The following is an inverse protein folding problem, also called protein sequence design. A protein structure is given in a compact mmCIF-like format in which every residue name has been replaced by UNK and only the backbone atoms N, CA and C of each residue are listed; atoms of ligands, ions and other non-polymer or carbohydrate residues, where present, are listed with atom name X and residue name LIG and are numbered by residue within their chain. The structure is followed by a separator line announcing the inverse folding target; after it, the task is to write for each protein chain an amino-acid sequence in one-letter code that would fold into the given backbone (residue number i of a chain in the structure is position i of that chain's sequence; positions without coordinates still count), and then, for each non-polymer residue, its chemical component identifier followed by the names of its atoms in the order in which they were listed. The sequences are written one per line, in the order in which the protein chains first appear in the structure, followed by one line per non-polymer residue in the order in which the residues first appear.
data_IF_906884194081
#
_entry.id   IF_906884194081
#
_cell.length_a   1.000
_cell.length_b   1.000
_cell.length_c   1.000
_cell.angle_alpha   90.00
_cell.angle_beta   90.00
_cell.angle_gamma   90.00
#
_symmetry.space_group_name_H-M   'P 1'
#
loop_
_entity.id
_entity.type
_entity.pdbx_description
1 polymer ?
#
# COMPACT_ATOMS: atom_id res chain seq x y z
N UNK A 1 -32.45 -19.25 1.92
CA UNK A 1 -31.29 -18.03 3.14
C UNK A 1 -29.74 -18.12 2.67
N UNK A 2 -30.05 -16.52 1.92
CA UNK A 2 -28.52 -16.37 1.90
C UNK A 2 -27.21 -16.61 2.91
N UNK A 3 -26.43 -16.96 2.45
CA UNK A 3 -25.14 -17.72 3.13
C UNK A 3 -24.46 -16.30 4.16
N UNK A 4 -24.36 -16.38 5.02
CA UNK A 4 -23.69 -15.32 6.17
C UNK A 4 -22.34 -14.69 5.57
N UNK A 5 -22.41 -13.84 5.51
CA UNK A 5 -21.00 -13.14 5.02
C UNK A 5 -19.70 -13.55 6.11
N UNK A 6 -18.85 -14.07 5.57
CA UNK A 6 -17.31 -14.13 6.49
C UNK A 6 -16.90 -12.91 6.90
N UNK A 7 -17.49 -12.53 8.05
CA UNK A 7 -16.44 -11.34 7.98
C UNK A 7 -14.99 -11.68 8.21
N UNK A 8 -14.79 -10.99 7.54
CA UNK A 8 -12.46 -10.98 6.84
C UNK A 8 -12.40 -10.28 8.45
N UNK A 9 -11.71 -11.00 9.00
CA UNK A 9 -10.69 -10.82 10.30
C UNK A 9 -10.06 -9.48 9.76
N UNK A 10 -9.85 -8.61 9.82
CA UNK A 10 -9.07 -7.34 9.68
C UNK A 10 -7.71 -7.56 10.32
N UNK A 11 -6.73 -8.12 9.82
CA UNK A 11 -5.34 -8.02 10.63
C UNK A 11 -5.47 -6.72 11.97
N UNK A 12 -5.04 -6.71 12.73
CA UNK A 12 -4.54 -5.45 13.94
C UNK A 12 -3.22 -4.46 12.90
N UNK A 13 -3.10 -3.09 12.57
CA UNK A 13 -2.41 -2.68 12.14
C UNK A 13 -0.65 -2.52 12.28
N UNK A 14 -1.41 -2.89 13.84
CA UNK A 14 -0.02 -3.18 14.87
C UNK A 14 1.30 -4.17 14.73
N UNK A 15 0.59 -5.30 13.90
CA UNK A 15 0.91 -6.46 13.35
C UNK A 15 1.32 -6.87 12.07
N UNK A 16 1.50 -5.48 10.99
CA UNK A 16 1.99 -5.87 10.24
C UNK A 16 3.38 -5.53 9.17
N UNK A 17 4.11 -5.98 8.35
CA UNK A 17 5.16 -5.91 8.54
C UNK A 17 5.09 -4.75 6.98
N UNK A 18 5.46 -3.17 7.87
CA UNK A 18 5.29 -2.14 7.07
C UNK A 18 6.21 -1.81 6.05
N UNK A 19 7.84 -2.68 6.73
CA UNK A 19 8.99 -2.20 5.55
C UNK A 19 9.47 -0.97 6.19
N UNK A 20 10.94 -0.09 5.64
CA UNK A 20 11.42 1.07 6.03
C UNK A 20 11.06 1.94 5.33
N UNK A 21 10.23 2.95 5.59
CA UNK A 21 9.57 4.48 5.12
C UNK A 21 11.39 5.20 4.47
N UNK A 22 12.30 4.55 3.63
CA UNK A 22 13.08 4.80 2.49
C UNK A 22 12.98 5.99 1.64
N UNK A 23 12.77 7.10 2.18
CA UNK A 23 12.78 8.42 1.30
C UNK A 23 13.71 8.80 0.29
N UNK A 24 14.92 7.79 0.35
CA UNK A 24 16.16 8.26 -0.82
C UNK A 24 16.58 6.51 -1.18
N UNK A 25 16.01 5.82 -1.76
CA UNK A 25 16.26 4.43 -2.04
C UNK A 25 16.08 4.72 -3.53
N UNK A 26 17.07 5.42 -4.17
CA UNK A 26 16.85 5.66 -5.29
C UNK A 26 17.89 4.62 -6.08
N UNK A 27 16.72 3.28 -6.58
CA UNK A 27 17.50 2.31 -7.32
C UNK A 27 16.40 2.82 -8.54
N UNK A 28 16.89 2.71 -9.45
CA UNK A 28 16.79 3.49 -11.25
C UNK A 28 15.80 2.42 -11.43
N UNK A 29 14.60 2.51 -11.46
CA UNK A 29 13.48 1.80 -11.76
C UNK A 29 12.95 2.15 -12.97
N UNK A 30 13.25 1.79 -14.23
CA UNK A 30 12.64 2.58 -15.44
C UNK A 30 11.51 2.48 -15.31
N UNK A 31 10.07 4.07 -15.27
CA UNK A 31 9.21 3.60 -15.79
C UNK A 31 7.77 3.41 -14.13
N UNK A 32 8.42 5.11 -13.50
CA UNK A 32 7.48 5.68 -12.62
C UNK A 32 6.90 6.59 -12.77
N UNK A 33 5.34 6.19 -12.02
CA UNK A 33 4.52 7.18 -12.47
C UNK A 33 3.78 7.55 -11.07
N UNK A 34 3.27 8.74 -10.65
CA UNK A 34 2.69 9.52 -9.50
C UNK A 34 1.02 9.85 -10.10
N UNK A 35 0.20 9.39 -9.18
CA UNK A 35 -1.42 9.11 -9.46
C UNK A 35 -1.83 10.06 -8.58
N UNK A 36 -2.89 10.44 -8.56
CA UNK A 36 -3.37 11.62 -7.83
C UNK A 36 -4.28 10.16 -7.01
N UNK A 37 -4.57 10.49 -5.47
CA UNK A 37 -5.51 9.69 -4.58
C UNK A 37 -6.81 10.11 -4.62
N UNK A 38 -7.79 9.93 -5.40
CA UNK A 38 -9.44 10.62 -5.75
C UNK A 38 -10.10 10.61 -4.23
N UNK A 39 -10.21 11.61 -3.94
CA UNK A 39 -11.07 12.06 -2.33
C UNK A 39 -12.42 13.09 -2.26
N UNK A 40 -13.20 12.42 -2.58
CA UNK A 40 -14.64 13.21 -1.83
C UNK A 40 -14.37 14.35 -0.66
N UNK A 41 -13.81 13.88 0.37
CA UNK A 41 -13.87 14.77 1.31
C UNK A 41 -12.62 16.07 0.86
N UNK A 42 -11.74 15.87 0.26
CA UNK A 42 -10.45 16.83 -0.12
C UNK A 42 -11.49 17.82 -1.21
N UNK A 43 -12.16 17.62 -2.13
CA UNK A 43 -13.01 18.21 -2.77
C UNK A 43 -14.02 18.53 -2.06
N UNK A 44 -14.51 18.29 -1.47
CA UNK A 44 -15.36 19.34 -0.37
C UNK A 44 -14.95 20.27 0.50
N UNK A 45 -13.08 19.78 0.94
CA UNK A 45 -12.70 20.99 1.47
C UNK A 45 -12.39 22.14 0.66
N UNK A 46 -11.72 21.83 -0.61
CA UNK A 46 -11.52 22.83 -1.78
C UNK A 46 -12.28 23.95 -2.04
N UNK A 47 -14.05 23.48 -1.95
CA UNK A 47 -14.75 24.03 -2.27
C UNK A 47 -15.49 24.23 -1.05
N UNK A 48 -15.20 24.15 -0.06
CA UNK A 48 -15.41 24.63 1.51
C UNK A 48 -14.99 26.13 1.78
N UNK A 49 -13.59 26.25 1.43
CA UNK A 49 -12.37 27.21 1.54
C UNK A 49 -11.87 27.66 0.42
N UNK A 50 -11.88 27.22 -1.11
CA UNK A 50 -11.69 27.70 -2.03
C UNK A 50 -10.01 28.23 -2.67
N UNK A 51 -9.36 27.66 -1.52
CA UNK A 51 -7.56 27.77 -1.57
C UNK A 51 -6.68 27.92 -2.77
N UNK A 52 -5.90 28.96 -2.88
CA UNK A 52 -5.16 28.78 -3.93
C UNK A 52 -4.50 27.92 -4.55
N UNK A 53 -3.66 27.14 -3.35
CA UNK A 53 -3.22 25.81 -3.66
C UNK A 53 -4.07 24.62 -3.28
N UNK A 54 -4.15 23.93 -4.29
CA UNK A 54 -5.11 22.23 -3.50
C UNK A 54 -3.81 21.34 -4.49
N UNK A 55 -3.58 20.39 -3.50
CA UNK A 55 -2.61 19.61 -3.11
C UNK A 55 -3.17 18.34 -2.65
N UNK A 56 -3.55 17.39 -3.38
CA UNK A 56 -3.96 15.86 -3.46
C UNK A 56 -2.68 14.87 -2.52
N UNK A 57 -3.33 13.94 -2.22
CA UNK A 57 -2.34 13.07 -1.95
C UNK A 57 -2.08 12.09 -3.18
N UNK A 58 -0.90 11.70 -3.62
CA UNK A 58 -0.32 10.54 -4.38
C UNK A 58 0.27 9.12 -3.94
N UNK A 59 -0.43 8.57 -5.05
CA UNK A 59 0.31 7.06 -5.60
C UNK A 59 1.15 7.06 -6.19
N UNK A 60 2.80 6.63 -5.97
CA UNK A 60 3.90 6.50 -6.65
C UNK A 60 3.70 4.51 -7.04
N UNK A 61 3.39 4.74 -8.47
CA UNK A 61 3.77 3.43 -8.92
C UNK A 61 4.88 2.98 -9.62
N UNK A 62 5.80 1.52 -9.84
CA UNK A 62 6.47 1.51 -10.44
C UNK A 62 6.29 0.41 -11.34
N UNK A 63 6.30 0.45 -12.57
CA UNK A 63 6.60 -0.78 -13.33
C UNK A 63 7.32 -1.86 -13.84
N UNK A 64 6.99 -2.80 -13.46
CA UNK A 64 8.07 -3.94 -13.63
C UNK A 64 7.76 -5.30 -13.88
N UNK A 65 8.46 -5.51 -14.84
CA UNK A 65 8.66 -6.44 -16.07
C UNK A 65 7.68 -7.78 -15.94
N UNK A 66 7.11 -8.45 -16.45
CA UNK A 66 6.56 -9.80 -15.45
C UNK A 66 7.83 -10.34 -15.54
N UNK A 67 7.96 -11.68 -14.57
CA UNK A 67 8.49 -12.58 -14.20
C UNK A 67 8.04 -13.91 -15.00
N UNK A 68 8.96 -14.94 -15.26
CA UNK A 68 9.19 -16.05 -15.98
C UNK A 68 9.92 -16.76 -14.92
N UNK A 69 9.06 -18.34 -14.64
CA UNK A 69 9.62 -19.63 -14.54
C UNK A 69 10.98 -19.44 -14.30
N UNK A 70 11.80 -20.01 -13.06
CA UNK A 70 13.60 -20.23 -13.12
C UNK A 70 14.27 -18.43 -12.93
N UNK A 71 12.96 -17.41 -12.50
CA UNK A 71 13.74 -16.45 -12.10
C UNK A 71 14.58 -16.41 -11.12
N UNK A 72 14.34 -16.74 -9.97
CA UNK A 72 15.42 -17.38 -8.95
C UNK A 72 16.35 -17.88 -9.39
N UNK A 73 16.74 -18.88 -10.13
CA UNK A 73 17.66 -19.12 -10.70
C UNK A 73 19.37 -18.45 -11.16
N UNK A 74 18.73 -16.67 -11.39
CA UNK A 74 19.50 -15.86 -11.24
C UNK A 74 20.55 -16.06 -12.43
N UNK A 75 19.62 -15.93 -13.78
CA UNK A 75 20.41 -16.55 -15.34
C UNK A 75 19.52 -14.89 -15.95
N UNK A 76 19.69 -14.24 -16.43
CA UNK A 76 18.98 -12.89 -17.23
C UNK A 76 18.33 -11.92 -16.48
N UNK A 77 16.87 -11.53 -16.68
CA UNK A 77 16.42 -11.17 -16.95
C UNK A 77 15.58 -10.83 -15.34
N UNK A 78 15.49 -12.21 -14.80
CA UNK A 78 14.37 -12.31 -13.47
C UNK A 78 15.49 -11.85 -12.17
N UNK A 79 16.89 -11.71 -12.17
CA UNK A 79 17.05 -10.96 -11.12
C UNK A 79 17.33 -9.28 -10.96
N UNK A 80 17.04 -8.89 -11.90
CA UNK A 80 16.69 -7.66 -12.40
C UNK A 80 15.24 -7.63 -11.51
N UNK A 81 14.29 -8.36 -11.91
CA UNK A 81 12.58 -8.03 -11.43
C UNK A 81 12.59 -8.14 -10.23
N UNK A 82 13.30 -9.16 -9.16
CA UNK A 82 13.36 -9.38 -7.84
C UNK A 82 13.88 -8.09 -7.18
N UNK A 83 15.31 -7.23 -7.42
CA UNK A 83 16.00 -6.25 -6.67
C UNK A 83 14.75 -5.20 -7.31
N UNK A 84 13.71 -4.84 -8.09
CA UNK A 84 13.20 -3.64 -8.40
C UNK A 84 11.85 -4.12 -7.21
N UNK A 85 11.46 -5.27 -7.25
CA UNK A 85 10.49 -5.55 -6.52
C UNK A 85 11.03 -5.48 -4.71
N UNK A 86 12.15 -5.59 -4.61
CA UNK A 86 12.36 -5.15 -2.97
C UNK A 86 12.67 -4.05 -2.75
N UNK A 87 12.31 -2.90 -3.70
CA UNK A 87 12.44 -1.62 -3.79
C UNK A 87 10.80 -0.89 -3.39
N UNK A 88 10.00 -1.62 -3.54
CA UNK A 88 8.70 -1.11 -3.84
C UNK A 88 8.13 -1.12 -2.34
N UNK A 89 6.98 -1.06 -1.61
CA UNK A 89 6.42 -1.10 -0.43
C UNK A 89 5.36 -2.40 -0.94
N UNK A 90 4.62 -2.54 -1.57
CA UNK A 90 3.64 -3.21 -2.12
C UNK A 90 3.93 -3.64 -3.24
N UNK A 91 2.53 -4.43 -3.85
CA UNK A 91 2.48 -5.02 -5.21
C UNK A 91 1.12 -4.96 -5.33
N UNK A 92 1.01 -4.20 -6.87
CA UNK A 92 0.00 -4.87 -8.24
C UNK A 92 0.18 -6.32 -8.51
N UNK A 93 -0.43 -7.29 -8.19
CA UNK A 93 -0.55 -8.34 -8.90
C UNK A 93 -1.36 -8.76 -9.92
N UNK A 94 -1.05 -7.93 -11.40
CA UNK A 94 -1.52 -8.22 -12.60
C UNK A 94 -2.29 -9.94 -12.78
N UNK A 95 -3.10 -10.22 -13.11
CA UNK A 95 -3.43 -11.55 -13.57
C UNK A 95 -4.12 -11.26 -14.76
N UNK A 96 -3.91 -12.34 -16.03
CA UNK A 96 -4.88 -12.67 -17.34
C UNK A 96 -6.03 -13.63 -17.01
N UNK A 97 -7.04 -12.80 -17.28
CA UNK A 97 -8.40 -13.77 -16.80
C UNK A 97 -8.84 -13.73 -18.09
N UNK A 98 -8.81 -13.50 -19.52
CA UNK A 98 -9.14 -13.61 -20.65
C UNK A 98 -8.35 -14.39 -21.55
N UNK A 99 -9.00 -15.04 -22.65
CA UNK A 99 -8.36 -15.52 -23.69
C UNK A 99 -8.30 -14.40 -25.41
N UNK A 100 -7.08 -14.75 -26.04
CA UNK A 100 -6.90 -14.19 -27.17
C UNK A 100 -5.79 -14.88 -27.16
N UNK A 101 -5.99 -15.29 -28.84
CA UNK A 101 -5.55 -16.25 -29.96
C UNK A 101 -3.87 -15.56 -30.29
N UNK A 102 -4.19 -13.91 -30.48
CA UNK A 102 -2.79 -13.12 -30.88
C UNK A 102 -1.89 -12.66 -30.04
N UNK A 103 -2.34 -13.24 -28.59
CA UNK A 103 -1.35 -13.23 -27.43
C UNK A 103 -1.16 -14.29 -26.70
N UNK A 104 0.50 -14.68 -27.05
CA UNK A 104 1.03 -16.09 -26.86
C UNK A 104 1.38 -15.80 -25.17
N UNK A 105 0.78 -17.06 -24.33
CA UNK A 105 0.84 -17.31 -23.13
C UNK A 105 2.55 -17.62 -23.15
N UNK A 106 3.19 -17.36 -21.89
CA UNK A 106 4.48 -18.19 -21.37
C UNK A 106 4.67 -19.29 -21.42
N UNK A 107 3.63 -20.42 -21.14
CA UNK A 107 2.88 -21.39 -20.76
C UNK A 107 2.18 -22.16 -21.66
N UNK A 108 2.04 -21.32 -23.00
CA UNK A 108 0.94 -21.81 -23.96
C UNK A 108 -0.23 -21.83 -23.39
N UNK A 109 -0.87 -21.80 -22.42
CA UNK A 109 -2.26 -21.56 -21.88
C UNK A 109 -2.48 -20.59 -21.01
N UNK A 110 -3.84 -20.17 -20.81
CA UNK A 110 -4.12 -18.93 -20.00
C UNK A 110 -4.73 -19.74 -18.53
N UNK A 111 -3.76 -20.03 -17.75
CA UNK A 111 -4.12 -20.79 -16.49
C UNK A 111 -3.81 -19.53 -15.09
N UNK A 112 -4.59 -18.42 -14.35
CA UNK A 112 -4.39 -17.36 -13.88
C UNK A 112 -3.90 -18.18 -12.08
N UNK A 113 -4.39 -19.32 -12.22
CA UNK A 113 -4.56 -19.63 -10.59
C UNK A 113 -2.78 -20.89 -10.77
N UNK A 114 -2.33 -21.11 -11.92
CA UNK A 114 -0.90 -21.70 -12.12
C UNK A 114 -0.13 -20.52 -11.72
N UNK A 115 -0.30 -19.45 -12.50
CA UNK A 115 0.39 -17.92 -12.47
C UNK A 115 0.66 -17.68 -11.42
N UNK A 116 -0.37 -17.77 -10.17
CA UNK A 116 -0.23 -16.96 -9.19
C UNK A 116 0.76 -18.34 -7.73
N UNK A 117 0.36 -19.31 -8.25
CA UNK A 117 1.00 -20.40 -7.93
C UNK A 117 2.93 -20.35 -7.86
N UNK A 118 2.76 -20.08 -9.54
CA UNK A 118 4.09 -19.42 -10.11
C UNK A 118 5.30 -18.74 -9.03
N UNK A 119 4.31 -17.28 -9.52
CA UNK A 119 5.34 -16.03 -8.56
C UNK A 119 5.36 -15.85 -7.13
N UNK A 120 4.26 -16.50 -6.76
CA UNK A 120 4.38 -16.76 -5.11
C UNK A 120 5.47 -17.80 -4.39
N UNK A 121 5.63 -18.55 -5.03
CA UNK A 121 6.81 -19.38 -5.00
C UNK A 121 7.90 -19.04 -5.17
N UNK A 122 8.41 -18.40 -6.58
CA UNK A 122 9.70 -17.40 -6.91
C UNK A 122 10.18 -16.35 -5.88
N UNK A 123 8.65 -15.56 -5.46
CA UNK A 123 9.03 -14.91 -4.42
C UNK A 123 9.55 -15.36 -2.91
N UNK A 124 9.11 -16.49 -2.62
CA UNK A 124 9.52 -17.31 -1.14
C UNK A 124 10.45 -17.90 -1.77
N UNK A 125 10.94 -18.81 -2.33
CA UNK A 125 12.75 -19.34 -2.77
C UNK A 125 13.42 -18.08 -2.49
N UNK A 126 13.40 -16.71 -3.20
CA UNK A 126 13.97 -15.71 -2.88
C UNK A 126 14.41 -15.82 -1.63
N UNK A 127 13.37 -15.18 -0.45
CA UNK A 127 13.27 -15.38 0.86
C UNK A 127 13.79 -16.00 1.25
N UNK A 128 13.62 -17.11 1.21
CA UNK A 128 14.44 -18.33 1.62
C UNK A 128 15.82 -18.29 1.35
N UNK A 129 16.79 -17.89 0.02
CA UNK A 129 17.66 -17.96 -0.27
C UNK A 129 18.77 -16.71 0.78
N UNK A 130 18.10 -15.20 0.62
CA UNK A 130 18.21 -14.46 1.54
C UNK A 130 18.17 -14.42 3.00
N UNK A 131 16.97 -15.42 3.46
CA UNK A 131 17.43 -16.05 5.00
C UNK A 131 18.47 -16.94 5.35
N UNK A 132 19.20 -18.04 4.45
CA UNK A 132 20.23 -18.66 4.47
C UNK A 132 21.50 -17.74 4.72
N UNK A 133 21.49 -17.18 3.87
CA UNK A 133 22.87 -16.17 3.64
C UNK A 133 22.49 -15.36 5.31
N UNK A 134 21.62 -14.64 5.52
CA UNK A 134 21.39 -13.94 6.87
C UNK A 134 21.79 -14.81 8.23
N UNK A 135 21.23 -16.09 8.01
CA UNK A 135 21.83 -17.12 9.01
C UNK A 135 23.07 -17.63 9.13
N UNK A 136 23.85 -17.69 7.65
CA UNK A 136 25.10 -17.85 8.12
C UNK A 136 26.08 -16.97 8.17
N UNK A 137 25.53 -15.60 8.05
CA UNK A 137 26.14 -14.06 8.48
C UNK A 137 25.91 -14.27 9.86
N UNK A 138 25.33 -14.35 10.53
CA UNK A 138 24.41 -14.04 11.72
C UNK A 138 25.56 -15.09 12.44
N UNK A 139 25.61 -16.48 12.33
CA UNK A 139 26.42 -17.78 13.04
C UNK A 139 27.99 -17.21 12.94
N UNK A 140 28.50 -16.98 12.24
CA UNK A 140 29.67 -16.37 11.91
C UNK A 140 30.14 -15.42 13.13
N UNK A 141 29.02 -14.33 12.97
CA UNK A 141 29.16 -13.34 14.28
C UNK A 141 28.92 -13.63 15.32
N UNK A 142 28.40 -14.06 15.90
CA UNK A 142 28.40 -15.19 16.92
C UNK A 142 28.98 -15.76 17.70
N UNK A 143 30.34 -16.41 16.66
CA UNK A 143 31.18 -16.76 16.89
C UNK A 143 32.08 -15.81 17.35
N UNK A 144 32.35 -14.51 17.00
CA UNK A 144 33.07 -13.65 17.00
C UNK A 144 32.52 -12.63 18.26
N UNK A 145 30.92 -12.52 18.88
CA UNK A 145 30.24 -11.48 19.84
C UNK A 145 29.54 -12.88 20.79
N UNK A 146 29.67 -12.26 21.80
CA UNK A 146 28.34 -12.66 22.65
C UNK A 146 26.85 -12.45 22.76
N UNK A 147 26.88 -10.94 21.96
CA UNK A 147 25.73 -10.44 21.81
C UNK A 147 24.25 -10.89 22.18
N UNK A 148 23.62 -10.96 22.90
CA UNK A 148 22.79 -11.17 22.70
C UNK A 148 21.40 -11.25 22.01
N UNK A 149 21.51 -9.65 20.81
CA UNK A 149 21.25 -9.28 19.85
C UNK A 149 21.03 -9.90 18.68
N UNK A 150 22.15 -10.70 18.87
CA UNK A 150 22.26 -11.34 17.38
C UNK A 150 22.16 -13.10 17.34
N UNK A 151 21.65 -13.47 18.97
CA UNK A 151 21.28 -14.60 19.12
C UNK A 151 19.68 -14.66 18.89
N UNK A 152 18.69 -13.39 19.53
CA UNK A 152 17.31 -13.37 18.91
C UNK A 152 17.15 -12.93 17.49
N UNK A 153 18.32 -12.48 16.96
CA UNK A 153 18.12 -12.19 15.39
C UNK A 153 18.13 -13.58 14.46
N UNK A 154 19.28 -14.53 15.39
CA UNK A 154 19.28 -15.78 14.37
C UNK A 154 17.96 -16.46 14.43
N UNK A 155 17.31 -16.51 16.15
CA UNK A 155 16.04 -17.14 16.05
C UNK A 155 14.34 -16.88 15.27
N UNK A 156 15.01 -15.46 15.26
CA UNK A 156 13.86 -14.63 14.70
C UNK A 156 13.94 -15.52 12.87
N UNK A 157 15.21 -15.46 12.13
CA UNK A 157 16.00 -16.10 11.06
C UNK A 157 15.35 -17.79 10.75
N UNK A 158 15.53 -18.33 11.33
CA UNK A 158 15.36 -19.45 11.57
C UNK A 158 14.05 -19.56 11.64
N UNK A 159 13.18 -19.35 12.44
CA UNK A 159 11.81 -19.63 12.14
C UNK A 159 10.49 -19.02 11.22
N UNK A 160 11.37 -17.94 10.11
CA UNK A 160 10.83 -17.13 9.42
C UNK A 160 11.40 -18.25 8.22
N UNK A 161 12.73 -18.56 7.60
CA UNK A 161 13.26 -19.82 7.25
C UNK A 161 12.27 -20.89 6.77
N UNK A 162 11.92 -21.13 8.13
CA UNK A 162 11.15 -22.49 8.23
C UNK A 162 9.17 -21.94 8.02
N UNK A 163 9.15 -21.12 8.52
CA UNK A 163 7.57 -20.53 8.08
C UNK A 163 7.48 -20.83 6.26
N UNK A 164 8.22 -20.35 5.73
CA UNK A 164 8.52 -19.56 4.04
C UNK A 164 8.92 -21.06 3.32
N UNK A 165 9.55 -22.27 4.16
CA UNK A 165 9.59 -23.80 3.81
C UNK A 165 8.30 -24.45 3.58
N UNK A 166 7.43 -24.41 4.45
CA UNK A 166 6.36 -24.67 4.66
C UNK A 166 5.03 -23.95 3.24
N UNK A 167 5.87 -23.10 2.58
CA UNK A 167 5.28 -22.90 1.52
C UNK A 167 3.85 -21.33 1.99
N UNK A 168 4.28 -20.63 3.02
CA UNK A 168 3.69 -19.51 3.52
C UNK A 168 4.17 -18.62 3.64
N UNK A 169 3.58 -17.29 2.79
CA UNK A 169 4.21 -15.89 2.52
C UNK A 169 4.36 -15.33 4.10
N UNK A 170 5.37 -14.81 4.14
CA UNK A 170 5.72 -14.30 5.60
C UNK A 170 4.78 -12.96 6.23
N UNK A 171 4.25 -12.23 5.34
CA UNK A 171 2.74 -11.17 5.97
C UNK A 171 1.54 -12.06 6.37
N UNK A 172 1.60 -13.44 6.51
CA UNK A 172 0.02 -14.16 6.91
C UNK A 172 0.60 -14.88 8.34
N UNK A 173 2.13 -14.46 8.58
CA UNK A 173 2.62 -15.08 10.13
C UNK A 173 2.18 -14.07 11.07
N UNK A 174 1.85 -15.35 12.41
CA UNK A 174 1.68 -14.21 13.54
C UNK A 174 2.85 -14.18 14.60
N UNK A 175 3.47 -12.70 14.41
CA UNK A 175 4.88 -12.57 14.40
C UNK A 175 4.55 -11.67 15.68
N UNK A 176 5.74 -11.49 17.07
CA UNK A 176 5.57 -10.75 18.03
C UNK A 176 5.94 -9.48 17.52
N UNK A 177 5.58 -8.41 17.98
CA UNK A 177 5.78 -6.89 17.66
C UNK A 177 7.24 -6.88 17.58
N UNK A 178 8.10 -7.52 18.58
CA UNK A 178 9.92 -7.56 18.26
C UNK A 178 10.37 -7.86 17.26
N UNK A 179 9.58 -9.17 16.76
CA UNK A 179 10.00 -10.33 15.52
C UNK A 179 9.88 -9.28 14.25
N UNK A 180 8.39 -8.25 14.57
CA UNK A 180 8.16 -7.62 13.27
C UNK A 180 9.48 -6.50 13.21
N UNK A 181 9.61 -5.74 14.32
CA UNK A 181 10.86 -4.60 14.03
C UNK A 181 12.17 -5.28 13.65
N UNK A 182 12.50 -6.52 13.52
CA UNK A 182 13.40 -7.40 12.94
C UNK A 182 13.24 -7.73 11.65
N UNK A 183 12.11 -8.04 11.21
CA UNK A 183 11.79 -8.23 10.14
C UNK A 183 11.54 -7.04 8.71
N UNK A 184 10.98 -6.40 9.28
CA UNK A 184 11.68 -4.86 8.68
C UNK A 184 12.22 -4.77 8.63
N UNK A 185 13.64 -4.94 8.87
CA UNK A 185 14.83 -4.87 8.75
C UNK A 185 14.89 -5.55 6.99
N UNK A 186 14.75 -6.51 7.30
CA UNK A 186 15.40 -7.75 5.80
C UNK A 186 14.23 -6.99 4.34
N UNK A 187 13.31 -6.28 4.60
CA UNK A 187 12.65 -6.02 3.23
C UNK A 187 12.08 -7.39 2.48
N UNK A 188 11.41 -8.39 3.32
CA UNK A 188 11.11 -10.05 2.79
C UNK A 188 10.25 -9.14 1.07
N UNK A 189 10.56 -10.36 0.06
CA UNK A 189 9.34 -10.23 -0.81
C UNK A 189 7.75 -10.46 -0.61
N UNK A 190 7.77 -11.65 0.07
CA UNK A 190 6.58 -12.35 1.08
C UNK A 190 6.09 -11.66 1.96
N UNK A 191 7.09 -10.62 2.71
CA UNK A 191 6.23 -9.45 3.32
C UNK A 191 5.64 -8.50 2.54
N UNK A 192 5.44 -8.20 1.71
CA UNK A 192 4.74 -7.06 1.59
C UNK A 192 3.25 -7.40 0.86
N UNK A 193 2.73 -5.88 1.18
CA UNK A 193 1.11 -6.62 0.72
C UNK A 193 0.77 -6.47 -0.44
N UNK A 194 -0.03 -7.58 -1.18
CA UNK A 194 -0.69 -7.70 -2.70
C UNK A 194 -1.99 -6.98 -2.44
N UNK A 195 -2.17 -6.18 -4.17
CA UNK A 195 -3.34 -6.57 -4.58
C UNK A 195 -3.61 -6.88 -5.77
N UNK A 196 -4.75 -8.06 -6.02
CA UNK A 196 -4.82 -8.84 -7.11
C UNK A 196 -5.57 -8.32 -7.92
N UNK A 197 -5.37 -7.83 -9.21
CA UNK A 197 -5.72 -7.18 -10.68
C UNK A 197 -5.79 -7.95 -11.37
N UNK A 198 -7.18 -8.49 -11.64
CA UNK A 198 -7.61 -9.60 -12.82
C UNK A 198 -8.31 -8.86 -13.92
N UNK A 199 -6.93 -8.62 -14.77
CA UNK A 199 -7.81 -8.29 -16.13
C UNK A 199 -8.59 -9.40 -17.01
N UNK A 200 -9.70 -8.77 -17.49
CA UNK A 200 -10.54 -9.36 -18.21
C UNK A 200 -10.96 -8.42 -19.47
N UNK A 201 -11.71 -9.43 -20.45
CA UNK A 201 -12.37 -8.49 -21.49
C UNK A 201 -12.91 -7.18 -20.70
N UNK A 202 -13.89 -6.08 -22.04
CA UNK A 202 -14.78 -5.07 -21.36
C UNK A 202 -15.62 -5.58 -21.06
N UNK A 203 -16.20 -7.07 -22.11
CA UNK A 203 -17.13 -7.35 -21.91
C UNK A 203 -17.78 -8.40 -20.71
N UNK A 204 -16.59 -8.81 -20.01
CA UNK A 204 -16.33 -9.59 -18.89
C UNK A 204 -16.84 -8.86 -17.84
N UNK A 205 -15.87 -7.45 -18.02
CA UNK A 205 -16.08 -6.76 -16.91
C UNK A 205 -17.49 -6.21 -16.61
N UNK A 206 -18.01 -5.19 -17.70
CA UNK A 206 -18.98 -5.15 -17.73
C UNK A 206 -19.85 -5.60 -17.16
N UNK A 207 -20.11 -7.00 -17.84
CA UNK A 207 -21.06 -7.98 -17.28
C UNK A 207 -21.40 -8.65 -15.77
N UNK A 208 -20.11 -8.13 -15.02
CA UNK A 208 -19.56 -8.89 -14.16
C UNK A 208 -19.19 -9.96 -13.78
N UNK A 209 -19.00 -11.13 -14.91
CA UNK A 209 -18.49 -12.47 -15.14
C UNK A 209 -17.44 -12.93 -15.57
N UNK A 210 -16.83 -13.28 -15.12
CA UNK A 210 -15.76 -14.36 -15.74
C UNK A 210 -15.46 -15.91 -15.63
N UNK A 211 -15.13 -16.18 -16.18
CA UNK A 211 -14.69 -18.22 -16.05
C UNK A 211 -13.49 -18.36 -15.14
N UNK A 212 -12.76 -17.79 -14.76
CA UNK A 212 -11.01 -17.78 -14.41
C UNK A 212 -11.57 -16.90 -12.26
N UNK A 213 -12.52 -16.10 -12.36
CA UNK A 213 -12.69 -15.28 -11.16
C UNK A 213 -13.31 -16.27 -10.16
N UNK A 214 -13.89 -17.57 -10.19
CA UNK A 214 -14.26 -17.95 -9.17
C UNK A 214 -13.16 -18.43 -8.93
N UNK A 215 -11.85 -19.46 -9.18
CA UNK A 215 -10.70 -20.21 -9.37
C UNK A 215 -9.84 -19.11 -8.51
N UNK A 216 -9.71 -17.90 -8.55
CA UNK A 216 -9.09 -17.03 -8.53
C UNK A 216 -9.16 -16.59 -6.86
N UNK A 217 -10.87 -16.26 -6.82
CA UNK A 217 -11.22 -16.24 -5.82
C UNK A 217 -11.12 -17.42 -4.61
N UNK A 218 -11.55 -18.49 -5.21
CA UNK A 218 -10.85 -19.47 -4.26
C UNK A 218 -9.31 -19.55 -3.49
N UNK A 219 -8.44 -19.71 -4.21
CA UNK A 219 -7.21 -19.63 -4.07
C UNK A 219 -7.06 -18.54 -3.29
N UNK A 220 -7.23 -17.18 -3.60
CA UNK A 220 -7.12 -16.37 -2.46
C UNK A 220 -7.45 -15.91 -1.37
N UNK A 221 -8.35 -16.70 -0.81
CA UNK A 221 -8.60 -16.82 0.51
C UNK A 221 -8.14 -17.76 0.86
N UNK A 222 -7.71 -18.78 0.69
CA UNK A 222 -7.13 -19.92 1.05
C UNK A 222 -5.19 -19.23 1.26
N UNK A 223 -5.06 -17.89 0.54
CA UNK A 223 -3.69 -17.83 0.47
C UNK A 223 -3.36 -16.24 1.02
N UNK A 224 -4.43 -15.78 2.01
CA UNK A 224 -4.20 -14.39 2.74
C UNK A 224 -5.41 -13.38 2.44
N UNK A 225 -6.60 -14.36 1.38
CA UNK A 225 -7.70 -12.97 2.04
C UNK A 225 -7.13 -11.94 0.93
N UNK A 226 -6.30 -11.21 0.67
CA UNK A 226 -6.04 -9.96 0.34
C UNK A 226 -7.34 -9.18 -1.15
N UNK A 227 -7.26 -8.32 -1.46
CA UNK A 227 -8.55 -7.40 -2.23
C UNK A 227 -8.06 -7.67 -3.38
N UNK A 228 -8.94 -8.37 -4.60
CA UNK A 228 -9.01 -8.64 -5.57
C UNK A 228 -10.59 -7.47 -6.35
N UNK A 229 -9.87 -7.01 -7.03
CA UNK A 229 -10.62 -6.11 -7.97
C UNK A 229 -10.12 -6.50 -9.45
N UNK A 230 -11.46 -7.18 -10.16
CA UNK A 230 -11.60 -7.10 -11.83
C UNK A 230 -11.74 -5.59 -12.40
N UNK A 231 -10.30 -5.75 -13.35
CA UNK A 231 -10.75 -4.61 -14.33
C UNK A 231 -10.55 -4.87 -15.61
N UNK A 232 -10.71 -4.11 -16.51
CA UNK A 232 -10.05 -4.02 -17.62
C UNK A 232 -9.34 -3.20 -18.41
N UNK A 233 -7.91 -3.50 -19.10
CA UNK A 233 -7.37 -2.70 -19.29
C UNK A 233 -7.82 -2.14 -20.68
N UNK A 234 -8.23 -2.80 -21.48
CA UNK A 234 -8.77 -2.07 -22.90
C UNK A 234 -9.73 -0.93 -22.37
N UNK A 235 -10.82 -1.49 -21.63
CA UNK A 235 -11.83 -0.84 -21.11
C UNK A 235 -11.24 0.67 -20.56
N UNK A 236 -10.06 0.42 -19.92
CA UNK A 236 -9.20 2.01 -18.98
C UNK A 236 -9.10 2.54 -19.89
N UNK A 237 -7.89 2.09 -21.03
CA UNK A 237 -7.43 2.96 -22.38
C UNK A 237 -8.43 3.47 -22.99
N UNK A 238 -9.52 3.03 -23.51
CA UNK A 238 -10.71 3.11 -24.22
C UNK A 238 -11.12 4.67 -23.10
N UNK A 239 -11.46 4.67 -22.10
CA UNK A 239 -11.91 5.69 -21.58
C UNK A 239 -11.04 6.58 -21.62
N UNK A 240 -9.16 6.55 -21.25
CA UNK A 240 -8.43 7.57 -21.13
C UNK A 240 -8.36 8.31 -22.41
N UNK A 241 -8.64 7.46 -23.64
CA UNK A 241 -8.42 8.22 -24.81
C UNK A 241 -9.49 9.45 -25.01
N UNK A 242 -10.64 8.87 -24.69
CA UNK A 242 -11.96 9.86 -24.67
C UNK A 242 -11.96 11.40 -23.77
N UNK A 243 -12.37 12.22 -24.35
CA UNK A 243 -12.92 13.45 -23.79
C UNK A 243 -13.99 13.22 -22.01
N UNK A 244 -13.66 13.91 -20.84
CA UNK A 244 -14.27 13.47 -19.45
C UNK A 244 -15.63 13.48 -19.58
N UNK A 245 -16.21 14.67 -20.81
CA UNK A 245 -17.83 14.79 -20.76
C UNK A 245 -18.03 13.26 -21.43
N UNK A 246 -17.69 12.92 -22.79
CA UNK A 246 -17.81 11.81 -23.51
C UNK A 246 -17.47 10.56 -22.46
N UNK A 247 -16.56 10.47 -21.98
CA UNK A 247 -16.15 9.11 -21.05
C UNK A 247 -17.46 8.52 -20.06
N UNK A 248 -17.82 9.88 -19.62
CA UNK A 248 -18.88 10.18 -18.45
C UNK A 248 -20.23 9.45 -18.65
N UNK A 249 -20.61 9.84 -20.13
CA UNK A 249 -21.80 9.81 -20.81
C UNK A 249 -21.48 7.76 -21.19
N UNK A 250 -20.55 7.20 -22.02
CA UNK A 250 -19.82 6.25 -21.78
C UNK A 250 -20.35 5.42 -20.86
N UNK A 251 -19.94 5.47 -19.60
CA UNK A 251 -20.24 5.11 -18.95
C UNK A 251 -21.70 5.03 -17.95
N UNK A 252 -22.10 5.81 -17.97
CA UNK A 252 -23.72 5.75 -17.72
C UNK A 252 -24.81 5.42 -18.81
N UNK A 253 -24.05 5.54 -20.28
CA UNK A 253 -25.01 4.46 -21.01
C UNK A 253 -24.99 2.88 -20.69
N UNK A 254 -23.71 3.09 -20.97
CA UNK A 254 -22.82 1.42 -20.81
C UNK A 254 -22.92 0.71 -19.12
N UNK A 255 -23.33 1.50 -18.36
CA UNK A 255 -23.65 1.05 -17.18
C UNK A 255 -22.27 0.49 -16.36
N UNK A 256 -20.79 0.84 -16.70
CA UNK A 256 -19.89 0.50 -16.38
C UNK A 256 -18.85 1.72 -15.65
N UNK A 257 -18.14 1.26 -14.63
CA UNK A 257 -17.56 2.87 -14.03
C UNK A 257 -15.66 2.16 -14.44
N UNK A 258 -15.72 3.11 -14.65
CA UNK A 258 -13.65 2.73 -14.29
C UNK A 258 -12.81 2.35 -12.99
N UNK A 259 -12.02 1.56 -12.99
CA UNK A 259 -11.46 0.87 -11.93
C UNK A 259 -10.63 1.72 -11.34
N UNK A 260 -10.36 2.72 -11.93
CA UNK A 260 -8.66 3.30 -11.77
C UNK A 260 -8.83 4.04 -10.11
N UNK A 261 -10.03 4.40 -9.90
CA UNK A 261 -10.03 5.46 -8.57
C UNK A 261 -10.23 4.79 -7.32
N UNK A 262 -10.67 3.22 -7.55
CA UNK A 262 -10.46 1.90 -6.74
C UNK A 262 -9.47 1.54 -6.63
N UNK A 263 -8.93 1.23 -7.33
CA UNK A 263 -7.32 0.08 -7.86
C UNK A 263 -6.44 1.38 -7.32
N UNK A 264 -6.32 2.75 -7.09
CA UNK A 264 -5.27 3.95 -6.59
C UNK A 264 -5.44 3.60 -4.74
N UNK A 265 -7.17 3.94 -4.68
CA UNK A 265 -7.14 3.92 -3.21
C UNK A 265 -6.81 2.35 -2.62
N UNK A 266 -7.22 1.46 -3.33
CA UNK A 266 -6.81 0.53 -2.29
C UNK A 266 -5.44 -0.06 -2.42
N UNK A 267 -4.31 0.50 -3.15
CA UNK A 267 -3.29 0.23 -3.18
C UNK A 267 -2.59 1.20 -2.11
N UNK A 268 -2.90 2.49 -2.22
CA UNK A 268 -2.46 3.33 -1.52
C UNK A 268 -2.78 2.97 -0.23
N UNK A 269 -4.38 2.05 0.32
CA UNK A 269 -4.31 1.50 2.09
C UNK A 269 -3.76 0.10 2.05
N UNK A 270 -3.51 -0.36 1.05
CA UNK A 270 -2.35 -1.61 0.99
C UNK A 270 -1.27 -1.33 2.01
N UNK A 271 -0.95 -0.36 1.54
CA UNK A 271 0.70 -0.50 1.73
C UNK A 271 0.26 0.76 3.00
N UNK A 272 -0.31 1.06 3.50
CA UNK A 272 -0.91 1.66 4.95
C UNK A 272 -0.47 2.66 4.91
N UNK A 273 -0.71 3.55 4.16
CA UNK A 273 -0.64 5.02 4.01
C UNK A 273 -2.38 5.19 4.11
N UNK A 274 -2.34 6.63 4.63
CA UNK A 274 -3.53 7.56 5.56
C UNK A 274 -2.90 8.79 4.63
N UNK A 275 -4.09 9.51 5.45
CA UNK A 275 -3.41 11.08 5.22
C UNK A 275 -4.32 11.93 6.07
N UNK A 276 -3.83 13.47 6.56
CA UNK A 276 -5.04 13.89 7.10
C UNK A 276 -4.51 15.19 6.46
N UNK A 277 -5.94 16.23 6.44
CA UNK A 277 -5.66 17.33 5.70
C UNK A 277 -5.23 18.42 6.90
N UNK A 278 -4.32 19.61 6.02
CA UNK A 278 -4.21 21.34 6.54
C UNK A 278 -5.41 21.61 5.59
N UNK A 279 -6.32 22.70 5.85
CA UNK A 279 -7.08 23.39 5.31
C UNK A 279 -7.22 25.14 5.66
N UNK A 280 -7.62 25.58 4.27
CA UNK A 280 -7.31 27.39 4.51
C UNK A 280 -7.39 28.06 3.38
N UNK A 281 -7.79 29.11 3.12
CA UNK A 281 -7.75 30.14 2.10
C UNK A 281 -6.23 30.21 0.98
N UNK A 282 -5.60 29.87 2.16
CA UNK A 282 -4.57 29.57 1.45
C UNK A 282 -3.59 28.44 0.23
N UNK A 283 -4.22 27.50 1.11
CA UNK A 283 -4.11 25.93 0.78
C UNK A 283 -5.29 24.95 1.15
N UNK A 284 -5.02 24.09 0.54
CA UNK A 284 -6.00 22.93 1.54
C UNK A 284 -5.04 21.40 0.60
N UNK A 285 -4.46 20.73 1.22
CA UNK A 285 -3.39 19.45 1.14
C UNK A 285 -4.02 17.99 1.70
N UNK A 286 -3.54 17.20 1.07
CA UNK A 286 -3.33 16.09 1.98
C UNK A 286 -1.99 15.20 2.28
N UNK A 287 -1.61 15.57 3.76
CA UNK A 287 -0.21 14.77 3.97
C UNK A 287 -0.64 13.48 4.31
N UNK A 288 0.10 12.57 3.68
CA UNK A 288 0.04 11.30 3.36
C UNK A 288 1.08 10.94 4.85
N UNK A 289 0.66 10.26 5.78
CA UNK A 289 1.48 9.41 6.83
C UNK A 289 1.16 8.28 6.44
N UNK A 290 2.29 7.00 7.61
CA UNK A 290 1.57 5.90 7.73
C UNK A 290 0.76 5.93 8.75
N UNK A 291 -0.23 4.57 8.36
CA UNK A 291 -0.91 4.48 9.55
C UNK A 291 -0.57 4.36 10.83
N UNK A 292 -1.19 4.62 12.21
CA UNK A 292 -0.44 4.55 13.65
C UNK A 292 0.98 5.44 13.80
N UNK A 293 0.95 6.53 12.82
CA UNK A 293 1.65 7.60 12.64
C UNK A 293 0.98 8.73 13.95
N UNK A 294 1.84 9.46 15.23
CA UNK A 294 1.59 9.96 16.02
C UNK A 294 1.67 11.40 15.64
N UNK A 295 0.92 12.20 16.04
CA UNK A 295 0.88 13.81 15.62
C UNK A 295 2.60 14.40 15.87
N UNK A 296 3.48 14.16 16.55
CA UNK A 296 4.95 15.01 16.12
C UNK A 296 5.32 14.34 14.71
N UNK A 297 5.14 13.29 14.76
CA UNK A 297 5.59 12.56 13.73
C UNK A 297 4.62 13.13 12.30
N UNK A 298 3.70 12.65 12.33
CA UNK A 298 2.73 13.81 11.48
C UNK A 298 3.29 14.94 11.23
N UNK A 299 3.41 15.97 12.20
CA UNK A 299 4.22 17.10 12.07
C UNK A 299 5.51 17.36 11.17
N UNK A 300 5.75 16.17 11.34
CA UNK A 300 7.41 16.48 10.76
C UNK A 300 7.19 15.94 9.03
N UNK A 301 6.12 15.30 8.81
CA UNK A 301 5.81 15.19 7.07
C UNK A 301 6.05 17.02 6.82
N UNK A 302 5.29 17.81 7.42
CA UNK A 302 5.14 19.52 7.13
C UNK A 302 6.64 19.69 6.92
N UNK A 303 7.24 19.26 8.33
CA UNK A 303 8.66 20.24 8.47
C UNK A 303 8.99 19.56 9.96
N UNK A 304 10.00 19.63 9.29
CA UNK A 304 10.96 18.52 10.63
C UNK A 304 10.99 19.78 12.06
N UNK A 305 10.89 20.74 11.80
CA UNK A 305 10.67 21.61 13.05
C UNK A 305 9.70 21.58 13.65
N UNK A 306 8.19 21.28 13.23
CA UNK A 306 7.11 20.95 13.49
C UNK A 306 7.37 19.47 14.68
N UNK A 307 8.21 18.59 14.11
CA UNK A 307 7.80 17.50 14.84
C UNK A 307 9.27 17.73 16.26
N UNK A 308 10.14 18.46 16.22
CA UNK A 308 10.92 18.97 16.88
C UNK A 308 10.51 20.33 18.06
N UNK A 309 9.98 20.86 17.29
CA UNK A 309 8.95 22.31 18.51
C UNK A 309 7.95 21.67 19.22
N UNK A 310 7.39 20.29 19.05
CA UNK A 310 5.92 19.62 19.07
C UNK A 310 5.03 20.32 20.06
N UNK A 311 4.14 21.28 20.22
CA UNK A 311 3.28 21.33 21.33
C UNK A 311 2.20 20.48 21.30
N UNK A 312 1.01 20.74 20.55
CA UNK A 312 0.41 20.08 20.27
C UNK A 312 -0.48 20.18 19.01
N UNK A 313 -1.32 19.53 18.58
CA UNK A 313 -2.04 19.51 17.73
C UNK A 313 -3.50 19.59 17.53
N UNK A 314 -4.18 20.70 16.94
CA UNK A 314 -5.71 21.04 17.01
C UNK A 314 -6.13 20.38 15.56
N UNK A 315 -7.06 19.08 16.63
CA UNK A 315 -7.71 18.10 15.38
C UNK A 315 -9.19 18.56 15.29
N UNK A 316 -9.96 18.70 14.06
CA UNK A 316 -10.93 18.80 14.36
C UNK A 316 -11.30 17.23 13.01
N UNK A 317 -12.38 16.51 13.30
CA UNK A 317 -13.04 15.68 12.13
C UNK A 317 -13.34 16.08 10.79
N UNK A 318 -12.76 15.80 9.82
CA UNK A 318 -13.75 16.33 8.35
C UNK A 318 -15.36 16.11 8.94
N UNK A 319 -15.81 15.25 8.94
CA UNK A 319 -17.37 14.28 9.60
C UNK A 319 -18.17 15.68 10.12
N UNK A 320 -17.46 16.16 11.16
CA UNK A 320 -18.04 17.30 11.98
C UNK A 320 -17.77 18.54 11.89
N UNK A 321 -16.68 18.61 10.76
CA UNK A 321 -16.63 20.02 9.98
C UNK A 321 -17.68 19.98 8.67
N UNK A 322 -18.05 19.08 8.27
CA UNK A 322 -19.00 18.80 6.86
C UNK A 322 -20.55 18.89 7.24
N UNK A 323 -20.86 18.34 8.96
CA UNK A 323 -22.29 18.59 9.82
C UNK A 323 -22.44 20.09 9.94
N UNK A 324 -21.35 20.80 10.77
CA UNK A 324 -21.32 21.92 11.47
C UNK A 324 -21.21 23.24 10.51
N UNK A 325 -20.33 22.76 9.33
CA UNK A 325 -20.58 23.74 8.10
C UNK A 325 -19.26 24.84 8.36
N UNK A 326 -18.67 25.13 9.64
CA UNK A 326 -17.99 25.97 9.37
C UNK A 326 -16.87 25.39 10.83
N UNK A 327 -15.90 25.91 11.21
CA UNK A 327 -14.43 25.81 11.88
C UNK A 327 -15.15 26.71 13.47
N UNK A 328 -15.72 27.80 13.34
CA UNK A 328 -16.29 28.00 14.33
C UNK A 328 -17.18 27.59 14.94
N UNK A 329 -17.99 26.94 14.05
CA UNK A 329 -19.65 26.18 14.54
C UNK A 329 -18.82 25.00 15.47
N UNK A 330 -17.49 24.07 14.84
CA UNK A 330 -17.15 22.83 15.67
C UNK A 330 -16.28 23.31 16.63
N UNK A 331 -15.76 24.42 16.87
CA UNK A 331 -15.34 25.11 18.24
C UNK A 331 -16.35 25.06 19.25
N UNK A 332 -17.78 26.12 18.69
CA UNK A 332 -18.65 26.03 19.57
C UNK A 332 -19.40 25.00 20.36
N UNK A 333 -19.22 23.88 19.27
CA UNK A 333 -19.54 22.95 19.63
C UNK A 333 -18.48 21.50 20.89
N UNK A 334 -17.55 22.20 20.85
CA UNK A 334 -16.47 21.35 21.63
C UNK A 334 -16.31 20.18 20.85
N UNK A 335 -16.19 20.29 19.37
CA UNK A 335 -15.23 19.30 18.73
C UNK A 335 -13.85 19.58 17.99
N UNK A 336 -13.58 20.67 18.30
CA UNK A 336 -12.18 21.08 18.07
C UNK A 336 -11.59 20.67 18.87
N UNK A 337 -10.72 19.63 19.44
CA UNK A 337 -9.68 18.73 20.08
C UNK A 337 -8.15 19.38 19.83
N UNK A 338 -7.39 19.63 21.19
CA UNK A 338 -6.03 19.70 21.88
C UNK A 338 -5.62 18.58 21.87
N UNK A 339 -4.87 17.76 20.87
CA UNK A 339 -4.29 16.86 20.71
C UNK A 339 -2.67 16.29 21.17
N UNK A 340 -1.88 15.62 22.02
CA UNK A 340 -0.95 15.67 22.73
C UNK A 340 0.20 14.54 21.79
N UNK A 341 1.23 14.32 22.41
CA UNK A 341 2.12 13.50 21.27
C UNK A 341 1.80 12.30 21.26
N UNK A 342 0.91 11.83 22.18
CA UNK A 342 0.44 10.65 22.10
C UNK A 342 -1.15 10.03 21.13
N UNK A 343 -0.93 11.07 20.82
CA UNK A 343 -2.31 10.71 19.94
C UNK A 343 -1.71 10.56 18.94
N UNK A 344 -2.32 9.20 18.16
CA UNK A 344 -2.26 8.61 16.81
C UNK A 344 -3.54 8.78 15.95
N UNK A 345 -2.85 10.24 14.75
CA UNK A 345 -3.69 10.39 13.80
C UNK A 345 -4.55 9.72 12.95
N UNK A 346 -5.65 10.19 12.48
CA UNK A 346 -6.49 9.61 12.31
C UNK A 346 -6.82 9.77 10.59
N UNK A 347 -6.85 8.84 9.85
CA UNK A 347 -7.47 9.18 8.14
C UNK A 347 -8.51 10.56 8.53
N UNK A 348 -8.47 11.43 7.19
CA UNK A 348 -9.26 12.50 7.26
C UNK A 348 -9.02 13.19 8.66
N UNK A 349 -8.74 13.80 9.58
CA UNK A 349 -8.14 14.90 10.53
C UNK A 349 -7.72 15.86 9.80
N UNK A 350 -8.38 16.38 10.24
CA UNK A 350 -8.38 18.10 10.15
C UNK A 350 -6.83 18.85 10.72
N UNK A 351 -6.09 18.63 10.60
CA UNK A 351 -4.87 19.44 11.32
C UNK A 351 -4.80 21.02 11.50
N UNK A 352 -4.25 21.38 12.95
CA UNK A 352 -3.74 22.73 12.73
C UNK A 352 -2.29 22.26 14.04
N UNK A 353 -0.78 22.55 13.35
CA UNK A 353 -0.17 22.30 14.69
C UNK A 353 0.90 23.37 15.26
N UNK A 354 0.46 23.68 16.68
CA UNK A 354 1.29 24.31 17.97
C UNK A 354 2.70 23.75 17.57
N UNK A 355 3.68 24.60 17.51
CA UNK A 355 5.19 24.16 17.72
C UNK A 355 5.73 25.39 18.14
N UNK A 356 7.01 25.51 18.65
CA UNK A 356 7.87 26.25 18.96
C UNK A 356 8.96 26.04 18.54
N UNK A 357 9.52 27.44 17.51
CA UNK A 357 10.38 27.38 17.06
C UNK A 357 11.56 27.19 18.20
N UNK A 358 12.47 26.25 18.28
CA UNK A 358 13.60 25.74 18.62
C UNK A 358 14.54 26.74 18.15
N UNK A 359 14.95 28.01 18.59
CA UNK A 359 16.23 29.00 18.29
C UNK A 359 17.15 28.44 18.16
N UNK A 360 17.62 27.91 16.58
CA UNK A 360 18.85 27.75 16.12
C UNK A 360 19.79 28.73 17.10
N UNK A 361 20.62 28.03 17.79
CA UNK A 361 21.68 29.08 18.39
C UNK A 361 22.61 30.07 16.96
N UNK A 362 22.89 30.82 17.19
CA UNK A 362 23.80 31.54 16.52
C UNK A 362 24.91 30.58 16.88
N UNK A 363 25.61 29.66 15.83
CA UNK A 363 26.93 29.40 16.03
C UNK A 363 27.66 30.08 14.77
#
# INVERSE_FOLDING_TARGET
MPPKASKSKEVPADRLILGRFSSHLKIGIPNEARVNVPDERFEWLCQLFKPKSEVSAFLEIHDIAGLFRGAHEGQGLGNNFLSHIRAVDGIFHVLRAFEDSDIIHVDDSVDPVRDLETISAELRLKDVEFMERKIEDLEKSMKRSNDKQLKIELEVCQMVKAWIEEGKDVRLGDWKAADIEILNTFQLLSAKPVVYLVNMTEKDYQRKKNKFLPKIHAWVQEHGGEPIIPFSGVFERNLTDMEPAEAAKYCKENKVQSALPKIIKTGFSAINLIYFFTAGPDEVKCWQIRRQSKAPQAAGAIHTDFERGFICAEVMKFEDLKELGSEAAVKAAGKYRQEGKTYVVQDGDIIFFKFNVSGGGKK
#
